data_IF_791657296926
#
_entry.id   IF_791657296926
#
_cell.length_a   1.000
_cell.length_b   1.000
_cell.length_c   1.000
_cell.angle_alpha   90.00
_cell.angle_beta   90.00
_cell.angle_gamma   90.00
#
_symmetry.space_group_name_H-M   'P 1'
#
loop_
_entity.id
_entity.type
_entity.pdbx_description
1 polymer ?
#
# COMPACT_ATOMS: atom_id res chain seq x y z
N UNK A 1 37.28 -0.12 75.32
CA UNK A 1 37.67 0.26 73.98
C UNK A 1 37.68 -0.90 73.63
N UNK A 2 37.09 -1.22 72.51
CA UNK A 2 37.15 -2.54 71.41
C UNK A 2 37.18 -2.35 70.00
N UNK A 3 37.37 -1.59 68.92
CA UNK A 3 37.25 -1.33 67.87
C UNK A 3 36.53 -2.26 67.24
N UNK A 4 35.83 -1.77 66.00
CA UNK A 4 35.27 -2.80 65.25
C UNK A 4 36.32 -2.62 63.98
N UNK A 5 36.84 -3.66 63.25
CA UNK A 5 37.75 -3.82 62.33
C UNK A 5 37.05 -4.57 61.15
N UNK A 6 36.46 -3.85 59.92
CA UNK A 6 36.45 -4.48 58.62
C UNK A 6 37.10 -5.42 58.12
N UNK A 7 36.90 -7.24 57.74
CA UNK A 7 37.71 -8.01 56.97
C UNK A 7 37.95 -7.20 55.31
N UNK A 8 39.50 -7.21 55.68
CA UNK A 8 39.71 -6.38 54.15
C UNK A 8 39.73 -7.55 52.98
N UNK A 9 39.31 -7.90 51.97
CA UNK A 9 39.34 -8.50 51.18
C UNK A 9 40.30 -9.43 50.28
N UNK A 10 40.70 -10.92 50.89
CA UNK A 10 41.67 -11.74 50.56
C UNK A 10 41.55 -11.49 48.99
N UNK A 11 42.84 -11.60 48.32
CA UNK A 11 42.64 -11.03 46.82
C UNK A 11 42.72 -12.47 45.81
N UNK A 12 41.72 -13.05 46.23
CA UNK A 12 41.74 -14.16 45.30
C UNK A 12 39.98 -13.78 44.62
N UNK A 13 40.50 -13.87 43.17
CA UNK A 13 39.61 -13.16 41.67
C UNK A 13 38.91 -14.66 41.50
N UNK A 14 37.77 -14.68 41.44
CA UNK A 14 36.91 -15.87 41.42
C UNK A 14 36.89 -15.90 39.20
N UNK A 15 36.34 -16.89 39.00
CA UNK A 15 36.97 -16.92 37.70
C UNK A 15 35.22 -16.87 36.87
N UNK A 16 35.16 -15.87 36.17
CA UNK A 16 34.06 -15.19 35.46
C UNK A 16 33.80 -16.37 34.61
N UNK A 17 32.56 -17.11 34.42
CA UNK A 17 32.17 -17.68 33.27
C UNK A 17 31.59 -16.90 32.75
N UNK A 18 31.52 -16.36 31.59
CA UNK A 18 31.03 -15.76 30.02
C UNK A 18 30.22 -16.87 29.22
N UNK A 19 28.84 -17.23 29.33
CA UNK A 19 28.12 -17.95 29.05
C UNK A 19 27.49 -17.15 27.47
N UNK A 20 27.73 -17.37 26.42
CA UNK A 20 27.12 -16.80 24.86
C UNK A 20 25.83 -17.35 25.02
N UNK A 21 25.36 -16.36 25.31
CA UNK A 21 23.69 -16.35 25.18
C UNK A 21 23.40 -16.65 23.42
N UNK A 22 22.58 -17.88 22.95
CA UNK A 22 22.28 -18.03 21.66
C UNK A 22 21.69 -16.37 21.12
N UNK A 23 22.19 -16.18 19.99
CA UNK A 23 21.62 -15.08 19.02
C UNK A 23 20.16 -15.50 18.81
N UNK A 24 19.19 -14.96 19.12
CA UNK A 24 17.61 -14.73 18.69
C UNK A 24 17.78 -14.46 17.03
N UNK A 25 17.33 -15.54 16.70
CA UNK A 25 17.87 -16.06 14.74
C UNK A 25 17.04 -15.48 14.22
N UNK A 26 15.52 -15.09 14.73
CA UNK A 26 14.17 -15.50 14.25
C UNK A 26 13.89 -13.50 14.45
N UNK A 27 14.69 -12.51 14.91
CA UNK A 27 14.78 -11.41 14.26
C UNK A 27 15.44 -10.44 13.51
N UNK A 28 16.10 -11.53 12.61
CA UNK A 28 16.83 -10.81 11.32
C UNK A 28 15.66 -10.25 10.51
N UNK A 29 15.60 -8.83 10.52
CA UNK A 29 14.83 -7.91 9.41
C UNK A 29 15.55 -8.51 8.35
N UNK A 30 15.03 -9.01 7.13
CA UNK A 30 15.98 -9.67 5.97
C UNK A 30 16.23 -8.21 5.14
N UNK A 31 17.27 -7.94 4.79
CA UNK A 31 17.74 -6.70 4.16
C UNK A 31 16.57 -6.57 2.44
N UNK A 32 16.57 -5.12 2.30
CA UNK A 32 15.90 -5.13 1.09
C UNK A 32 16.67 -5.82 -0.29
N UNK A 33 17.76 -6.26 -0.22
CA UNK A 33 19.11 -7.10 -0.77
C UNK A 33 18.66 -8.73 -1.08
N UNK A 34 17.80 -9.24 0.58
CA UNK A 34 17.65 -10.02 0.84
C UNK A 34 15.95 -11.04 0.01
N UNK A 35 15.10 -9.92 0.16
CA UNK A 35 13.41 -10.04 -0.55
C UNK A 35 13.74 -10.04 -1.69
N UNK A 36 14.15 -11.62 -2.21
CA UNK A 36 13.51 -12.48 -3.35
C UNK A 36 12.84 -11.38 -4.20
N UNK A 37 12.59 -11.01 -5.55
CA UNK A 37 11.66 -10.43 -6.40
C UNK A 37 10.63 -11.37 -6.04
N UNK A 38 9.37 -10.95 -6.05
CA UNK A 38 7.86 -11.70 -5.95
C UNK A 38 8.24 -11.81 -7.58
N UNK A 39 8.79 -13.26 -8.22
CA UNK A 39 8.36 -13.84 -9.77
C UNK A 39 6.99 -13.50 -10.20
N UNK A 40 7.10 -12.20 -11.12
CA UNK A 40 5.72 -12.31 -11.68
C UNK A 40 6.16 -13.60 -12.72
N UNK A 41 5.46 -14.95 -12.70
CA UNK A 41 6.06 -16.05 -13.36
C UNK A 41 4.72 -15.85 -14.61
N UNK A 42 5.64 -15.21 -15.51
CA UNK A 42 5.55 -15.48 -17.12
C UNK A 42 5.64 -17.05 -17.54
N UNK A 43 4.74 -17.90 -17.37
CA UNK A 43 5.46 -19.29 -17.17
C UNK A 43 3.93 -19.19 -18.38
N UNK A 44 4.92 -19.21 -19.93
CA UNK A 44 3.74 -19.58 -21.13
C UNK A 44 3.75 -21.06 -20.86
N UNK A 45 3.17 -21.30 -20.31
CA UNK A 45 2.24 -23.16 -19.83
C UNK A 45 0.74 -23.25 -19.45
N UNK A 46 -0.08 -24.48 -19.91
CA UNK A 46 -1.26 -24.84 -19.24
C UNK A 46 -1.57 -24.90 -18.12
N UNK A 47 -1.64 -23.70 -17.24
CA UNK A 47 -2.61 -23.85 -15.80
C UNK A 47 -3.73 -24.32 -16.21
N UNK A 48 -3.52 -25.58 -15.34
CA UNK A 48 -5.16 -26.07 -15.09
C UNK A 48 -5.87 -24.79 -14.35
N UNK A 49 -6.89 -24.20 -14.94
CA UNK A 49 -7.33 -23.50 -14.14
C UNK A 49 -8.27 -23.90 -13.10
N UNK A 50 -7.81 -23.47 -11.75
CA UNK A 50 -9.18 -24.03 -11.09
C UNK A 50 -10.68 -23.52 -11.10
N UNK A 51 -11.42 -24.53 -10.36
CA UNK A 51 -12.74 -24.23 -11.31
C UNK A 51 -13.15 -22.96 -10.01
N UNK A 52 -13.01 -22.45 -9.61
CA UNK A 52 -13.26 -21.39 -9.11
C UNK A 52 -12.45 -20.20 -9.56
N UNK A 53 -11.63 -20.09 -10.47
CA UNK A 53 -11.05 -19.44 -11.78
C UNK A 53 -11.96 -19.07 -12.66
N UNK A 54 -12.39 -20.12 -13.10
CA UNK A 54 -13.35 -20.38 -14.22
C UNK A 54 -14.72 -20.02 -14.27
N UNK A 55 -15.54 -20.39 -12.72
CA UNK A 55 -16.38 -19.61 -12.43
C UNK A 55 -16.38 -17.76 -12.43
N UNK A 56 -15.39 -17.54 -11.96
CA UNK A 56 -15.06 -15.76 -12.07
C UNK A 56 -15.13 -15.53 -13.06
N UNK A 57 -14.07 -16.25 -14.42
CA UNK A 57 -14.22 -15.93 -15.73
C UNK A 57 -15.32 -15.80 -16.21
N UNK A 58 -15.91 -17.11 -16.03
CA UNK A 58 -18.09 -17.04 -16.57
C UNK A 58 -18.37 -15.93 -16.29
N UNK A 59 -18.52 -15.66 -14.94
CA UNK A 59 -19.06 -14.68 -14.06
C UNK A 59 -18.93 -13.29 -14.86
N UNK A 60 -17.32 -13.11 -15.40
CA UNK A 60 -16.87 -11.45 -16.04
C UNK A 60 -17.63 -11.57 -16.85
N UNK A 61 -17.61 -12.36 -17.33
CA UNK A 61 -17.86 -12.52 -19.06
C UNK A 61 -19.38 -11.99 -19.28
N UNK A 62 -20.76 -13.16 -17.98
CA UNK A 62 -21.50 -12.62 -18.68
C UNK A 62 -21.60 -11.38 -17.87
N UNK A 63 -20.87 -10.95 -17.06
CA UNK A 63 -21.43 -9.55 -17.00
C UNK A 63 -20.66 -8.12 -17.58
N UNK A 64 -19.76 -8.54 -18.82
CA UNK A 64 -19.59 -8.05 -19.74
C UNK A 64 -20.50 -7.95 -20.82
N UNK A 65 -21.05 -9.13 -20.93
CA UNK A 65 -22.61 -9.46 -21.79
C UNK A 65 -23.26 -8.46 -21.51
N UNK A 66 -23.72 -9.07 -20.36
CA UNK A 66 -24.70 -8.17 -19.87
C UNK A 66 -24.73 -6.17 -20.10
N UNK A 67 -23.45 -5.75 -19.80
CA UNK A 67 -22.92 -4.40 -20.40
C UNK A 67 -23.04 -3.91 -21.42
N UNK A 68 -22.36 -4.85 -22.44
CA UNK A 68 -22.63 -4.45 -23.86
C UNK A 68 -23.97 -4.99 -24.63
N UNK A 69 -25.01 -5.67 -24.19
CA UNK A 69 -26.19 -5.41 -24.19
C UNK A 69 -27.55 -4.33 -24.00
N UNK A 70 -27.07 -3.95 -22.72
CA UNK A 70 -27.53 -2.33 -22.60
C UNK A 70 -26.64 -1.59 -23.23
N UNK A 71 -25.60 -1.34 -23.37
CA UNK A 71 -24.87 -0.83 -24.38
C UNK A 71 -25.20 -0.29 -26.06
N UNK A 72 -25.96 -1.47 -26.38
CA UNK A 72 -26.21 -1.98 -27.83
C UNK A 72 -27.67 -1.02 -28.27
N UNK A 73 -28.06 -0.57 -26.46
CA UNK A 73 -29.85 0.37 -27.27
C UNK A 73 -28.72 1.82 -26.86
N UNK A 74 -27.49 2.10 -26.85
CA UNK A 74 -27.72 3.52 -26.03
C UNK A 74 -27.16 4.29 -27.91
N UNK A 75 -27.46 5.79 -27.80
CA UNK A 75 -27.75 6.67 -29.25
C UNK A 75 -26.86 7.59 -29.20
N UNK A 76 -26.25 8.00 -29.78
CA UNK A 76 -25.14 9.54 -29.77
C UNK A 76 -24.46 9.41 -28.90
N UNK A 77 -24.10 10.72 -27.88
CA UNK A 77 -22.92 10.68 -26.94
C UNK A 77 -22.57 9.32 -26.06
N UNK A 78 -24.00 9.26 -26.03
CA UNK A 78 -23.59 8.30 -24.92
C UNK A 78 -22.60 6.84 -25.31
N UNK A 79 -22.99 6.26 -26.62
CA UNK A 79 -22.77 5.20 -27.34
C UNK A 79 -21.02 5.29 -27.88
N UNK A 80 -20.31 7.02 -28.13
CA UNK A 80 -19.20 7.08 -28.50
C UNK A 80 -18.44 7.44 -27.03
N UNK A 81 -19.17 7.60 -25.55
CA UNK A 81 -18.18 7.22 -24.62
C UNK A 81 -18.15 6.43 -23.78
N UNK A 82 -19.29 5.01 -24.38
CA UNK A 82 -18.93 3.75 -23.54
C UNK A 82 -18.00 3.13 -24.82
N UNK A 83 -17.88 3.34 -26.36
CA UNK A 83 -17.13 3.22 -26.84
C UNK A 83 -15.58 3.64 -26.66
N UNK A 84 -15.28 5.46 -26.34
CA UNK A 84 -13.94 5.56 -25.87
C UNK A 84 -13.38 4.80 -24.54
N UNK A 85 -14.50 4.32 -23.67
CA UNK A 85 -14.06 3.30 -22.48
C UNK A 85 -13.76 2.15 -23.02
N UNK A 86 -14.48 1.07 -23.69
CA UNK A 86 -13.72 0.20 -24.29
C UNK A 86 -12.38 0.17 -25.04
N UNK A 87 -12.25 1.05 -25.34
CA UNK A 87 -10.80 1.28 -26.39
C UNK A 87 -9.77 1.67 -25.29
N UNK A 88 -10.18 2.26 -24.33
CA UNK A 88 -9.07 2.29 -23.26
C UNK A 88 -8.97 1.52 -22.03
N UNK A 89 -10.16 0.86 -22.24
CA UNK A 89 -10.00 -0.53 -21.05
C UNK A 89 -8.99 -1.98 -22.15
N UNK A 90 -9.28 -2.13 -23.45
CA UNK A 90 -7.99 -2.58 -24.28
C UNK A 90 -6.97 -2.25 -24.96
N UNK A 91 -6.21 -1.24 -23.65
CA UNK A 91 -5.09 -0.09 -23.91
C UNK A 91 -5.23 0.57 -24.99
N UNK A 92 -5.89 0.99 -25.55
CA UNK A 92 -5.95 2.16 -26.22
C UNK A 92 -5.75 3.47 -25.50
N UNK A 93 -5.19 4.72 -26.20
CA UNK A 93 -5.11 6.05 -25.55
C UNK A 93 -5.97 7.13 -25.38
N UNK A 94 -5.97 6.89 -23.88
CA UNK A 94 -7.38 8.17 -23.16
C UNK A 94 -7.66 8.98 -24.45
N UNK A 95 -8.82 9.74 -24.49
CA UNK A 95 -9.10 11.09 -25.25
C UNK A 95 -8.72 12.04 -24.40
N UNK A 96 -7.77 12.88 -25.38
CA UNK A 96 -7.47 14.11 -24.42
C UNK A 96 -8.59 15.00 -24.30
N UNK A 97 -8.82 15.75 -23.48
CA UNK A 97 -9.43 16.12 -22.57
C UNK A 97 -8.94 18.07 -23.03
N UNK A 98 -10.06 18.63 -23.48
CA UNK A 98 -9.95 20.23 -23.94
C UNK A 98 -9.28 20.56 -22.80
N UNK A 99 -8.37 21.95 -23.46
CA UNK A 99 -7.46 22.54 -22.09
C UNK A 99 -8.48 23.43 -21.41
N UNK A 100 -8.54 23.65 -20.51
CA UNK A 100 -9.16 24.36 -19.57
C UNK A 100 -8.55 25.21 -18.63
N UNK A 101 -8.25 26.38 -18.10
CA UNK A 101 -7.61 27.37 -17.06
C UNK A 101 -7.77 27.23 -15.96
N UNK A 102 -6.76 26.94 -15.18
CA UNK A 102 -6.80 26.09 -13.86
C UNK A 102 -7.86 26.52 -13.17
N UNK A 103 -8.38 27.56 -12.97
CA UNK A 103 -9.21 28.33 -11.96
C UNK A 103 -10.67 27.35 -12.33
N UNK A 104 -11.08 27.62 -13.83
CA UNK A 104 -12.53 26.77 -13.86
C UNK A 104 -12.12 25.08 -13.68
N UNK A 105 -11.09 24.54 -13.87
CA UNK A 105 -11.13 23.28 -13.86
C UNK A 105 -10.98 22.92 -12.31
N UNK A 106 -10.27 23.73 -11.29
CA UNK A 106 -10.20 23.44 -9.77
C UNK A 106 -12.21 23.58 -9.53
N UNK A 107 -12.85 24.69 -9.96
CA UNK A 107 -13.83 24.90 -9.55
C UNK A 107 -14.72 23.83 -10.06
N UNK A 108 -14.59 23.04 -11.14
CA UNK A 108 -15.49 22.47 -11.19
C UNK A 108 -15.35 20.87 -10.78
N UNK A 109 -13.65 20.53 -10.49
CA UNK A 109 -13.53 19.33 -9.23
C UNK A 109 -14.15 19.44 -8.30
N UNK A 110 -14.09 20.72 -7.95
CA UNK A 110 -14.33 20.88 -6.22
C UNK A 110 -16.09 20.63 -6.43
N UNK A 111 -16.59 21.17 -7.22
CA UNK A 111 -18.35 21.71 -7.27
C UNK A 111 -18.47 19.76 -7.68
N UNK A 112 -18.30 19.03 -8.58
CA UNK A 112 -18.07 17.48 -8.57
C UNK A 112 -18.23 16.67 -7.53
N UNK A 113 -16.63 16.69 -6.72
CA UNK A 113 -16.66 16.42 -4.94
C UNK A 113 -17.93 16.14 -4.16
N UNK A 114 -18.11 17.71 -4.17
CA UNK A 114 -19.31 18.12 -3.45
C UNK A 114 -21.06 17.55 -3.62
N UNK A 115 -20.96 17.57 -5.33
CA UNK A 115 -22.05 16.34 -5.67
C UNK A 115 -22.00 14.72 -5.24
N UNK A 116 -20.94 14.58 -5.50
CA UNK A 116 -20.63 13.37 -5.27
C UNK A 116 -20.58 12.47 -2.97
N UNK A 117 -20.58 13.81 -2.40
CA UNK A 117 -20.26 13.76 -1.12
C UNK A 117 -21.75 13.76 -0.83
N UNK A 118 -22.26 14.46 -1.13
CA UNK A 118 -24.02 14.28 -1.33
C UNK A 118 -25.07 13.67 -1.30
N UNK A 119 -24.24 13.35 -2.63
CA UNK A 119 -24.81 11.58 -3.41
C UNK A 119 -24.53 10.52 -2.53
N UNK A 120 -23.42 10.35 -1.62
CA UNK A 120 -23.61 9.44 -0.56
C UNK A 120 -23.76 9.34 0.41
N UNK A 121 -24.29 10.87 1.07
CA UNK A 121 -24.62 10.92 2.23
C UNK A 121 -25.91 10.38 2.02
N UNK A 122 -26.82 10.65 1.08
CA UNK A 122 -28.11 10.73 1.09
C UNK A 122 -28.24 9.50 0.38
N UNK A 123 -27.66 8.32 -0.28
CA UNK A 123 -27.87 6.97 -0.40
C UNK A 123 -27.10 6.29 1.26
N UNK A 124 -26.54 6.78 2.01
CA UNK A 124 -26.54 6.36 3.01
C UNK A 124 -27.85 6.39 4.32
N UNK A 125 -28.77 7.48 4.40
CA UNK A 125 -30.13 7.46 4.46
C UNK A 125 -30.94 7.12 4.54
N UNK A 126 -31.28 6.71 3.32
CA UNK A 126 -32.17 5.94 2.24
C UNK A 126 -31.97 4.28 2.73
N UNK A 127 -30.20 4.25 3.32
CA UNK A 127 -30.13 2.76 3.26
C UNK A 127 -29.48 2.07 2.42
N UNK A 128 -29.71 2.95 1.38
CA UNK A 128 -28.96 1.77 -0.19
C UNK A 128 -27.90 1.48 0.13
N UNK A 129 -27.62 0.08 0.21
CA UNK A 129 -25.92 -0.65 -0.09
C UNK A 129 -25.29 -0.01 -1.08
N UNK A 130 -24.36 0.58 -1.43
CA UNK A 130 -23.73 1.03 -2.27
C UNK A 130 -22.33 -0.28 -2.65
N UNK A 131 -21.48 -0.67 -3.39
CA UNK A 131 -20.41 -1.13 -3.04
C UNK A 131 -19.08 -0.07 -2.49
N UNK A 132 -18.13 -0.34 -1.66
CA UNK A 132 -17.60 0.57 -1.40
C UNK A 132 -16.30 0.56 -2.75
N UNK A 133 -16.30 2.16 -3.08
CA UNK A 133 -15.35 2.83 -4.24
C UNK A 133 -14.30 2.78 -3.42
N UNK A 134 -13.40 1.86 -3.88
CA UNK A 134 -11.84 1.34 -3.75
C UNK A 134 -11.34 3.28 -4.39
N UNK A 135 -10.38 3.80 -3.26
CA UNK A 135 -9.80 4.64 -3.77
C UNK A 135 -8.83 4.72 -4.75
N UNK A 136 -8.57 5.66 -5.83
CA UNK A 136 -8.07 5.28 -6.89
C UNK A 136 -6.44 5.11 -6.64
N UNK A 137 -5.64 4.26 -7.29
CA UNK A 137 -4.61 3.89 -6.92
C UNK A 137 -3.41 5.37 -6.57
N UNK A 138 -3.53 6.35 -7.46
CA UNK A 138 -3.44 7.79 -7.51
C UNK A 138 -3.51 8.55 -6.70
N UNK A 139 -4.62 8.43 -6.36
CA UNK A 139 -4.78 9.44 -4.74
C UNK A 139 -3.80 8.45 -3.43
N UNK A 140 -4.05 7.23 -3.69
CA UNK A 140 -3.15 6.77 -2.30
C UNK A 140 -1.48 6.74 -2.64
N UNK A 141 -1.18 6.42 -3.97
CA UNK A 141 0.18 6.61 -4.32
C UNK A 141 1.04 8.01 -3.59
N UNK A 142 -0.19 9.34 -4.00
CA UNK A 142 0.47 10.85 -3.67
C UNK A 142 0.69 10.70 -2.15
N UNK A 143 -0.38 10.15 -1.23
CA UNK A 143 -0.49 9.75 0.38
C UNK A 143 0.81 9.11 0.61
N UNK A 144 1.39 8.09 -0.08
CA UNK A 144 2.34 7.57 0.12
C UNK A 144 4.30 7.99 -0.22
N UNK A 145 3.90 8.10 -1.32
CA UNK A 145 4.89 9.09 -2.00
C UNK A 145 5.39 10.66 -1.12
N UNK A 146 4.80 11.42 -0.58
CA UNK A 146 5.02 12.47 0.64
C UNK A 146 5.73 11.74 1.77
N UNK A 147 7.23 11.75 1.14
CA UNK A 147 8.62 10.86 1.70
C UNK A 147 8.37 11.27 3.26
N UNK A 148 8.46 10.58 4.37
CA UNK A 148 8.28 11.05 5.42
C UNK A 148 10.11 11.88 5.61
N UNK A 149 9.82 13.33 5.95
CA UNK A 149 10.85 14.37 6.32
C UNK A 149 11.65 13.34 7.57
N UNK A 150 12.54 12.55 7.36
CA UNK A 150 13.51 11.87 8.56
C UNK A 150 14.45 12.58 9.26
N UNK A 151 14.03 13.89 9.15
CA UNK A 151 15.32 15.20 9.53
C UNK A 151 16.76 14.98 9.32
N UNK A 152 17.46 15.58 9.36
CA UNK A 152 19.15 15.58 9.40
C UNK A 152 19.41 14.03 10.19
N UNK A 153 19.65 13.43 10.02
CA UNK A 153 20.52 12.04 10.58
C UNK A 153 21.96 12.48 10.93
N UNK A 154 22.37 13.00 11.86
CA UNK A 154 23.52 13.42 12.35
C UNK A 154 24.09 12.49 12.73
N UNK A 155 23.64 11.29 13.32
CA UNK A 155 23.97 10.52 14.50
C UNK A 155 24.22 9.01 14.04
N UNK A 156 25.77 8.75 13.74
CA UNK A 156 25.85 7.00 13.38
C UNK A 156 25.30 6.15 14.68
N UNK A 157 24.00 6.00 14.18
CA UNK A 157 23.54 5.14 15.73
C UNK A 157 21.26 4.74 15.16
N UNK A 158 21.02 3.78 15.58
CA UNK A 158 19.81 3.81 15.92
C UNK A 158 19.30 4.59 16.86
N UNK A 159 18.59 5.69 16.38
CA UNK A 159 18.38 6.57 17.90
C UNK A 159 15.97 6.29 17.83
N UNK A 160 15.76 5.28 18.48
CA UNK A 160 14.90 5.37 19.03
C UNK A 160 14.57 5.52 20.35
N UNK A 161 12.88 6.46 20.41
CA UNK A 161 12.33 7.04 21.52
C UNK A 161 13.38 7.34 22.62
N UNK A 162 14.22 8.26 22.22
CA UNK A 162 15.47 9.57 23.10
C UNK A 162 16.53 8.33 23.19
N UNK A 163 16.85 7.17 22.67
CA UNK A 163 17.85 6.72 23.12
C UNK A 163 18.36 5.91 21.98
N UNK A 164 20.01 6.56 21.83
CA UNK A 164 20.80 6.28 20.72
C UNK A 164 21.61 4.75 20.91
N UNK A 165 21.32 3.85 20.42
CA UNK A 165 21.91 2.15 20.44
C UNK A 165 22.98 2.38 19.43
N UNK A 166 24.51 2.29 19.85
CA UNK A 166 25.93 2.08 19.23
C UNK A 166 26.60 1.24 18.85
N UNK A 167 26.45 0.30 17.65
CA UNK A 167 27.37 -0.79 17.82
C UNK A 167 28.80 -0.70 18.17
N UNK A 168 28.82 -1.58 18.65
CA UNK A 168 30.98 -1.65 18.93
C UNK A 168 31.22 -1.85 17.37
N UNK A 169 31.95 -0.78 16.93
CA UNK A 169 32.53 -1.06 15.94
C UNK A 169 33.99 -2.21 16.68
N UNK A 170 34.06 -3.56 15.42
CA UNK A 170 35.08 -4.47 15.23
C UNK A 170 35.93 -3.58 14.54
#
# INVERSE_FOLDING_TARGET
>A
MTGFAFPIASGKKKPVQVFECPKETWKSQKTSSERKPRAKNASDGTEEISLDDEIRKEFNDAFKDVKEFAAANLKGKEKREFEAKRIEALGGKARKNRSTPYNILSAIKQARAVRESKKEEMSKQSGVVSSKRKRSKASEKKEKMKGVDFGLQVTRGKFKNGVLDVSRLK
#
